data_IF_736725579195
#
_entry.id   IF_736725579195
#
_cell.length_a   1.000
_cell.length_b   1.000
_cell.length_c   1.000
_cell.angle_alpha   90.00
_cell.angle_beta   90.00
_cell.angle_gamma   90.00
#
_symmetry.space_group_name_H-M   'P 1'
#
loop_
_entity.id
_entity.type
_entity.pdbx_description
1 polymer ?
#
# COMPACT_ATOMS: atom_id res chain seq x y z
N UNK A 1 -70.77 -30.71 -25.43
CA UNK A 1 -68.94 -31.42 -24.71
C UNK A 1 -68.36 -31.47 -25.50
N UNK A 2 -66.92 -31.25 -25.33
CA UNK A 2 -65.50 -30.42 -25.63
C UNK A 2 -65.22 -31.05 -27.04
N UNK A 3 -64.67 -30.06 -27.95
CA UNK A 3 -63.78 -30.27 -28.94
C UNK A 3 -62.23 -29.97 -28.58
N UNK A 4 -61.38 -30.45 -29.23
CA UNK A 4 -60.05 -31.11 -29.24
C UNK A 4 -59.15 -30.13 -30.14
N UNK A 5 -57.98 -30.02 -28.92
CA UNK A 5 -57.01 -28.46 -29.86
C UNK A 5 -55.91 -29.30 -29.60
N UNK A 6 -55.20 -29.60 -30.48
CA UNK A 6 -53.65 -30.36 -30.62
C UNK A 6 -52.88 -28.81 -30.57
N UNK A 7 -51.83 -29.21 -29.88
CA UNK A 7 -50.13 -28.41 -29.32
C UNK A 7 -49.38 -29.33 -29.39
N UNK A 8 -48.53 -29.09 -30.20
CA UNK A 8 -47.15 -29.32 -30.78
C UNK A 8 -45.81 -29.15 -30.08
N UNK A 9 -45.01 -30.23 -29.48
CA UNK A 9 -43.86 -29.43 -28.64
C UNK A 9 -42.61 -29.32 -29.66
N UNK A 10 -42.33 -28.03 -29.07
CA UNK A 10 -41.01 -27.58 -29.66
C UNK A 10 -40.20 -28.17 -29.34
N UNK A 11 -39.11 -28.92 -30.94
CA UNK A 11 -37.69 -29.25 -30.30
C UNK A 11 -36.83 -29.05 -29.65
N UNK A 12 -36.08 -29.54 -28.87
CA UNK A 12 -34.54 -28.62 -28.71
C UNK A 12 -33.26 -29.18 -29.51
N UNK A 13 -33.41 -27.79 -29.94
CA UNK A 13 -32.18 -27.17 -31.43
C UNK A 13 -31.43 -27.31 -30.05
N UNK A 14 -30.30 -28.15 -30.13
CA UNK A 14 -28.78 -27.48 -29.16
C UNK A 14 -28.14 -26.75 -29.86
N UNK A 15 -27.19 -25.96 -29.51
CA UNK A 15 -26.68 -24.76 -29.74
C UNK A 15 -25.14 -24.90 -30.61
N UNK A 16 -24.90 -24.54 -31.70
CA UNK A 16 -23.74 -25.26 -32.44
C UNK A 16 -22.44 -24.98 -31.92
N UNK A 17 -21.78 -26.19 -32.35
CA UNK A 17 -20.27 -26.67 -31.40
C UNK A 17 -19.13 -25.41 -31.12
N UNK A 18 -19.27 -24.37 -32.44
CA UNK A 18 -18.41 -23.19 -32.31
C UNK A 18 -18.45 -22.41 -31.08
N UNK A 19 -19.69 -22.53 -30.53
CA UNK A 19 -20.28 -21.56 -28.93
C UNK A 19 -19.59 -22.28 -27.81
N UNK A 20 -19.25 -23.51 -28.05
CA UNK A 20 -18.63 -24.45 -27.04
C UNK A 20 -17.02 -24.65 -27.02
N UNK A 21 -16.68 -23.87 -27.99
CA UNK A 21 -15.51 -23.86 -28.60
C UNK A 21 -14.80 -22.36 -27.75
N UNK A 22 -15.67 -21.39 -28.29
CA UNK A 22 -15.79 -19.85 -27.64
C UNK A 22 -15.99 -19.85 -26.11
N UNK A 23 -16.74 -20.47 -25.64
CA UNK A 23 -16.78 -20.84 -23.86
C UNK A 23 -15.21 -21.57 -23.50
N UNK A 24 -15.03 -22.73 -24.08
CA UNK A 24 -13.53 -23.18 -23.30
C UNK A 24 -13.04 -22.39 -23.71
N UNK A 25 -12.33 -21.62 -24.80
CA UNK A 25 -11.18 -20.81 -24.65
C UNK A 25 -11.43 -19.73 -23.91
N UNK A 26 -12.76 -19.13 -23.23
CA UNK A 26 -13.13 -18.52 -22.26
C UNK A 26 -12.73 -18.78 -20.99
N UNK A 27 -12.78 -19.90 -20.97
CA UNK A 27 -12.23 -20.42 -19.64
C UNK A 27 -11.17 -21.09 -19.40
N UNK A 28 -10.03 -20.84 -20.51
CA UNK A 28 -8.54 -21.30 -20.16
C UNK A 28 -7.52 -19.60 -19.96
N UNK A 29 -8.45 -18.97 -19.64
CA UNK A 29 -7.21 -17.15 -18.93
C UNK A 29 -7.89 -17.49 -17.84
N UNK A 30 -8.33 -18.11 -16.54
CA UNK A 30 -8.99 -18.26 -15.52
C UNK A 30 -6.97 -18.41 -14.72
N UNK A 31 -5.87 -18.26 -15.01
CA UNK A 31 -4.50 -18.09 -14.72
C UNK A 31 -4.80 -16.75 -13.39
N UNK A 32 -4.91 -16.96 -12.38
CA UNK A 32 -5.35 -16.31 -11.13
C UNK A 32 -4.17 -15.30 -11.27
N UNK A 33 -3.94 -13.91 -11.44
CA UNK A 33 -2.73 -13.09 -11.73
C UNK A 33 -2.54 -13.37 -10.09
N UNK A 34 -1.90 -14.05 -9.52
CA UNK A 34 -1.27 -14.35 -8.04
C UNK A 34 -0.44 -12.67 -7.99
N UNK A 35 -1.07 -11.51 -7.83
CA UNK A 35 -0.52 -10.26 -7.53
C UNK A 35 0.84 -10.61 -6.48
N UNK A 36 1.88 -9.49 -6.11
CA UNK A 36 2.62 -9.40 -4.96
C UNK A 36 1.78 -8.57 -3.65
N UNK A 37 1.72 -9.14 -2.32
CA UNK A 37 1.22 -9.06 -1.32
C UNK A 37 1.70 -7.75 -0.71
N UNK A 38 0.80 -6.18 -0.63
CA UNK A 38 1.14 -5.06 -0.07
C UNK A 38 1.32 -5.55 1.48
N UNK A 39 1.85 -5.15 2.52
CA UNK A 39 1.87 -4.34 3.79
C UNK A 39 1.59 -3.13 3.81
N UNK A 40 1.23 -2.13 5.24
CA UNK A 40 1.85 -1.42 5.97
C UNK A 40 2.19 -1.55 7.11
N UNK A 41 3.32 -1.15 7.87
CA UNK A 41 3.98 -1.28 8.59
C UNK A 41 3.93 0.19 9.70
N UNK A 42 3.97 -0.17 10.67
CA UNK A 42 3.85 1.40 11.49
C UNK A 42 4.92 0.78 12.91
N UNK A 43 6.36 1.32 12.78
CA UNK A 43 7.04 1.84 13.95
C UNK A 43 7.02 2.92 14.92
N UNK A 44 6.68 2.83 16.12
CA UNK A 44 6.78 3.99 16.65
C UNK A 44 8.10 4.79 16.62
N UNK A 45 8.22 6.14 16.59
CA UNK A 45 9.70 6.57 16.76
C UNK A 45 9.75 7.22 17.97
N UNK A 46 10.71 6.23 18.70
CA UNK A 46 11.21 7.07 20.33
C UNK A 46 12.46 7.84 19.85
N UNK A 47 11.95 9.35 20.82
CA UNK A 47 12.30 10.35 20.88
C UNK A 47 14.30 9.92 20.69
N UNK A 48 14.97 9.98 19.93
CA UNK A 48 16.65 9.64 20.66
C UNK A 48 17.34 10.93 21.52
N UNK A 49 17.91 10.25 22.38
CA UNK A 49 18.89 11.26 23.66
C UNK A 49 19.60 12.32 22.65
N UNK A 50 19.44 13.51 22.72
CA UNK A 50 20.21 14.69 22.35
C UNK A 50 19.16 15.36 21.12
N UNK A 51 19.96 16.33 20.46
CA UNK A 51 19.20 17.50 19.39
C UNK A 51 18.07 16.44 18.32
N UNK A 52 17.83 15.60 18.59
CA UNK A 52 16.55 14.91 17.94
C UNK A 52 15.37 14.84 18.82
N UNK A 53 15.63 14.97 20.30
CA UNK A 53 14.75 15.07 21.07
C UNK A 53 14.18 16.13 21.08
N UNK A 54 14.59 17.33 20.65
CA UNK A 54 13.98 18.47 20.40
C UNK A 54 12.88 18.57 19.17
N UNK A 55 13.35 18.03 18.11
CA UNK A 55 12.45 17.69 16.74
C UNK A 55 11.49 17.04 17.49
N UNK A 56 11.93 15.97 18.15
CA UNK A 56 9.80 15.35 18.78
C UNK A 56 9.27 15.91 19.36
N UNK A 57 10.14 16.59 20.13
CA UNK A 57 9.34 18.01 21.28
C UNK A 57 8.76 18.49 20.36
N UNK A 58 9.36 19.15 19.23
CA UNK A 58 8.51 20.19 18.41
C UNK A 58 7.36 19.38 18.08
N UNK A 59 7.40 18.60 17.28
CA UNK A 59 6.36 17.71 16.71
C UNK A 59 5.53 17.37 17.59
N UNK A 60 5.59 17.01 18.88
CA UNK A 60 4.60 16.76 19.85
C UNK A 60 3.70 18.08 20.10
N UNK A 61 4.38 19.15 20.42
CA UNK A 61 3.74 20.22 20.83
C UNK A 61 2.73 20.54 19.88
N UNK A 62 2.87 20.34 18.69
CA UNK A 62 2.63 20.76 17.57
C UNK A 62 1.23 20.17 17.29
N UNK A 63 0.75 19.06 17.93
CA UNK A 63 -0.74 18.12 18.24
C UNK A 63 0.00 16.96 16.44
N UNK A 64 0.88 16.78 16.71
CA UNK A 64 1.32 15.41 15.53
C UNK A 64 1.36 14.35 16.53
N UNK A 65 0.21 13.91 17.33
CA UNK A 65 -0.01 12.99 18.51
C UNK A 65 0.54 11.33 18.41
N UNK A 66 0.77 10.86 17.03
CA UNK A 66 1.34 9.59 16.57
C UNK A 66 2.39 9.61 15.68
N UNK A 67 3.64 9.71 16.63
CA UNK A 67 4.80 9.52 16.13
C UNK A 67 5.11 8.25 15.51
N UNK A 68 4.51 7.85 14.61
CA UNK A 68 4.72 6.24 13.76
C UNK A 68 4.68 6.56 12.89
N UNK A 69 6.42 6.23 12.24
CA UNK A 69 6.41 5.88 11.04
C UNK A 69 6.15 5.06 10.53
N UNK A 70 5.60 5.40 9.30
CA UNK A 70 4.52 4.22 8.03
C UNK A 70 5.74 4.07 6.58
N UNK A 71 5.46 2.83 6.62
CA UNK A 71 6.26 1.93 5.79
C UNK A 71 6.14 0.99 5.30
N UNK A 72 5.83 0.87 3.96
CA UNK A 72 4.94 -0.17 2.87
C UNK A 72 5.84 -1.01 2.57
N UNK A 73 5.28 -2.59 3.11
CA UNK A 73 6.30 -4.03 2.95
C UNK A 73 6.03 -4.31 1.38
N UNK A 74 6.78 -4.49 0.47
CA UNK A 74 5.88 -5.51 -0.79
C UNK A 74 6.71 -6.77 -0.65
N UNK A 75 5.68 -8.16 -0.50
CA UNK A 75 6.36 -9.55 -0.55
C UNK A 75 6.39 -10.26 -1.77
N UNK A 76 6.74 -10.27 -2.65
CA UNK A 76 7.12 -10.90 -3.41
C UNK A 76 6.37 -11.99 -3.77
N UNK A 77 5.78 -12.66 -4.18
CA UNK A 77 4.99 -14.44 -4.46
C UNK A 77 5.55 -15.66 -4.35
N UNK A 78 6.44 -15.48 -5.26
CA UNK A 78 8.10 -16.18 -5.32
C UNK A 78 9.17 -16.87 -4.80
N UNK A 79 9.11 -15.33 -3.49
CA UNK A 79 10.16 -15.41 -2.34
C UNK A 79 9.44 -15.66 -1.26
N UNK A 80 9.88 -16.52 -1.05
CA UNK A 80 9.71 -17.47 0.48
C UNK A 80 10.02 -16.52 1.84
N UNK A 81 11.70 -15.47 1.50
CA UNK A 81 12.52 -15.39 2.75
C UNK A 81 12.61 -14.02 2.28
N UNK A 82 12.20 -12.99 1.65
CA UNK A 82 12.35 -11.65 1.23
C UNK A 82 11.26 -10.64 0.69
N UNK A 83 10.99 -10.34 1.81
CA UNK A 83 10.07 -8.25 1.57
C UNK A 83 11.54 -7.61 0.92
N UNK A 84 10.23 -6.54 0.56
CA UNK A 84 11.15 -4.72 0.19
C UNK A 84 10.34 -4.26 1.09
N UNK A 85 11.05 -3.54 1.82
CA UNK A 85 10.77 -2.05 2.40
C UNK A 85 10.73 -0.55 2.14
N UNK A 86 9.53 0.16 1.65
CA UNK A 86 9.66 1.39 1.10
C UNK A 86 9.78 2.25 2.67
N UNK A 87 10.54 3.42 2.67
CA UNK A 87 10.24 4.17 3.83
C UNK A 87 10.74 5.59 3.33
N UNK A 88 10.18 7.10 3.55
CA UNK A 88 10.25 8.07 3.54
C UNK A 88 10.67 8.67 5.15
N UNK A 89 11.86 9.34 5.01
CA UNK A 89 12.44 9.82 6.74
C UNK A 89 13.18 10.99 5.99
N UNK A 90 13.17 11.90 7.17
CA UNK A 90 14.07 12.91 6.96
C UNK A 90 15.72 12.42 6.76
N UNK A 91 16.87 13.13 5.55
CA UNK A 91 18.04 12.80 5.15
C UNK A 91 18.88 12.32 6.39
N UNK A 92 18.79 13.82 7.43
CA UNK A 92 19.35 13.32 8.39
C UNK A 92 18.55 13.85 10.16
N UNK A 93 17.95 12.63 10.42
CA UNK A 93 17.04 13.46 11.37
C UNK A 93 17.39 13.74 12.55
N UNK A 94 19.02 13.77 13.07
CA UNK A 94 19.74 14.64 14.20
C UNK A 94 20.14 15.95 13.74
N UNK A 95 19.73 16.74 12.45
CA UNK A 95 19.68 18.06 12.09
C UNK A 95 19.56 19.16 12.91
N UNK A 96 19.88 19.98 13.70
CA UNK A 96 19.46 20.79 13.89
C UNK A 96 18.36 22.14 13.29
N UNK A 97 18.97 22.07 12.07
CA UNK A 97 18.17 23.12 11.62
C UNK A 97 16.62 22.26 10.97
N UNK A 98 16.80 21.07 11.36
CA UNK A 98 15.25 20.19 11.19
C UNK A 98 14.29 20.63 12.17
N UNK A 99 14.96 20.80 13.40
CA UNK A 99 14.28 20.76 14.45
C UNK A 99 13.39 22.36 14.98
N UNK A 100 13.99 23.08 14.40
CA UNK A 100 13.42 24.45 14.09
C UNK A 100 12.55 24.47 12.50
N UNK A 101 12.76 23.55 11.62
CA UNK A 101 11.90 23.69 10.21
C UNK A 101 10.21 22.98 10.83
N UNK A 102 10.49 22.01 11.60
CA UNK A 102 8.97 21.51 11.93
C UNK A 102 8.04 22.11 12.34
N UNK A 103 8.49 22.82 13.55
CA UNK A 103 7.35 23.92 14.25
C UNK A 103 6.97 25.18 13.07
N UNK A 104 7.97 25.53 12.11
CA UNK A 104 7.73 26.37 11.05
C UNK A 104 7.36 25.76 9.93
N UNK A 105 7.14 24.96 9.34
CA UNK A 105 5.91 23.92 8.72
C UNK A 105 7.00 24.23 7.59
N UNK A 106 8.59 24.48 7.48
CA UNK A 106 9.46 24.76 6.70
C UNK A 106 10.17 22.95 6.05
N UNK A 107 10.43 22.81 4.76
CA UNK A 107 10.78 22.08 4.11
C UNK A 107 12.17 21.69 4.45
N UNK A 108 12.40 19.90 4.82
CA UNK A 108 13.61 19.78 5.32
C UNK A 108 13.97 18.79 4.14
N UNK A 109 15.06 18.00 3.86
CA UNK A 109 15.68 17.25 2.91
C UNK A 109 15.20 15.88 3.30
N UNK A 110 14.43 15.31 2.60
CA UNK A 110 14.05 13.92 3.00
C UNK A 110 14.35 13.07 1.91
N UNK A 111 14.87 11.48 2.01
CA UNK A 111 14.97 10.31 1.62
C UNK A 111 13.98 9.38 1.28
N UNK A 112 14.09 8.50 0.27
CA UNK A 112 13.25 7.38 0.34
C UNK A 112 14.36 6.29 0.55
N UNK A 113 13.85 5.47 1.67
CA UNK A 113 14.58 4.08 1.97
C UNK A 113 14.24 2.96 0.94
N UNK A 114 15.08 1.73 0.54
CA UNK A 114 14.75 0.90 -0.02
C UNK A 114 15.32 0.01 0.77
N UNK A 115 14.86 -1.11 1.54
CA UNK A 115 15.17 -2.32 2.31
C UNK A 115 14.98 -3.15 2.04
N UNK A 116 16.02 -4.08 2.30
CA UNK A 116 15.38 -5.94 2.04
C UNK A 116 15.35 -6.64 3.73
N UNK A 117 13.60 -6.88 3.80
CA UNK A 117 13.67 -7.88 4.87
C UNK A 117 13.72 -9.56 4.95
N UNK A 118 13.77 -10.36 5.28
CA UNK A 118 13.95 -11.46 5.65
C UNK A 118 12.40 -12.34 5.68
N UNK A 119 11.85 -11.22 6.57
CA UNK A 119 10.12 -11.57 6.64
C UNK A 119 9.25 -10.61 7.36
N UNK A 120 8.66 -10.12 7.08
CA UNK A 120 7.08 -9.25 6.92
C UNK A 120 7.05 -9.18 8.73
N UNK A 121 6.88 -8.14 8.86
CA UNK A 121 6.80 -7.80 10.19
C UNK A 121 5.60 -8.58 11.27
N UNK A 122 5.78 -9.21 11.92
CA UNK A 122 4.62 -9.75 13.32
C UNK A 122 3.73 -8.92 13.97
N UNK A 123 4.04 -7.67 13.98
CA UNK A 123 3.51 -6.58 14.84
C UNK A 123 3.26 -5.49 14.28
N UNK A 124 1.82 -4.82 14.01
CA UNK A 124 1.81 -3.40 13.83
C UNK A 124 2.20 -3.46 12.02
N UNK A 125 1.51 -4.50 11.78
CA UNK A 125 1.72 -4.64 10.80
C UNK A 125 0.62 -5.11 9.73
N UNK A 126 0.09 -4.54 8.78
CA UNK A 126 -1.59 -5.41 8.14
C UNK A 126 -1.51 -5.29 6.56
N UNK A 127 -2.07 -6.51 6.30
CA UNK A 127 -1.95 -6.43 5.21
C UNK A 127 -2.85 -5.57 4.57
N UNK A 128 -2.99 -5.07 2.89
CA UNK A 128 -3.63 -4.09 2.84
C UNK A 128 -4.34 -5.08 1.28
N UNK A 129 -3.53 -5.45 0.62
CA UNK A 129 -3.87 -6.11 -0.87
C UNK A 129 -2.71 -6.73 -1.51
N UNK A 130 -3.09 -7.29 -3.08
CA UNK A 130 -2.18 -7.58 -3.80
C UNK A 130 -2.06 -6.35 -5.28
N UNK A 131 -0.84 -5.85 -5.05
CA UNK A 131 -0.97 -5.34 -6.41
C UNK A 131 -0.46 -6.49 -7.45
N UNK A 132 -0.35 -5.99 -8.73
CA UNK A 132 -0.32 -6.41 -9.70
C UNK A 132 1.03 -7.45 -10.40
N UNK A 133 1.70 -7.74 -11.21
CA UNK A 133 3.14 -8.35 -10.95
C UNK A 133 4.26 -7.25 -10.95
N UNK A 134 4.96 -7.39 -10.74
CA UNK A 134 6.39 -5.57 -10.59
C UNK A 134 5.91 -4.76 -9.81
N UNK A 135 5.39 -5.33 -8.70
CA UNK A 135 5.35 -4.54 -7.64
C UNK A 135 6.40 -3.47 -7.00
N UNK A 136 7.62 -4.49 -6.61
CA UNK A 136 8.67 -3.59 -6.28
C UNK A 136 9.20 -2.48 -7.54
N UNK A 137 9.30 -2.83 -8.83
CA UNK A 137 9.73 -1.86 -10.08
C UNK A 137 8.35 -0.87 -10.08
N UNK A 138 7.01 -1.11 -9.55
CA UNK A 138 6.53 0.02 -9.83
C UNK A 138 6.74 0.52 -8.35
N UNK A 139 6.99 0.36 -7.51
CA UNK A 139 7.39 1.11 -5.99
C UNK A 139 8.86 1.73 -6.34
N UNK A 140 10.04 1.49 -7.18
CA UNK A 140 11.07 2.39 -7.70
C UNK A 140 10.82 3.28 -8.38
N UNK A 141 10.16 3.18 -9.55
CA UNK A 141 9.27 4.45 -10.34
C UNK A 141 8.41 4.96 -9.34
N UNK A 142 7.67 5.30 -8.60
CA UNK A 142 7.40 5.92 -7.88
C UNK A 142 8.30 6.79 -7.15
N UNK A 143 8.78 5.84 -6.23
CA UNK A 143 9.85 6.83 -5.65
C UNK A 143 10.94 7.74 -5.93
N UNK A 144 11.52 7.47 -7.33
CA UNK A 144 12.23 8.34 -8.36
C UNK A 144 11.61 9.34 -8.69
N UNK A 145 10.35 9.51 -8.38
CA UNK A 145 9.54 10.40 -8.76
C UNK A 145 9.12 11.20 -7.52
N UNK A 146 8.95 10.74 -6.48
CA UNK A 146 8.72 11.53 -4.98
C UNK A 146 9.61 12.82 -4.65
N UNK A 147 8.82 13.58 -4.93
CA UNK A 147 9.63 15.16 -4.00
C UNK A 147 10.18 15.08 -2.94
N UNK A 148 12.08 15.16 -2.89
CA UNK A 148 12.55 14.93 -1.51
C UNK A 148 12.11 15.86 -0.31
N UNK A 149 11.27 17.09 -0.75
CA UNK A 149 11.08 18.20 0.24
C UNK A 149 10.25 17.56 1.27
N UNK A 150 10.67 16.99 2.26
CA UNK A 150 10.10 16.59 4.11
C UNK A 150 9.37 17.77 4.60
N UNK A 151 7.84 17.83 4.44
CA UNK A 151 7.31 18.84 5.34
C UNK A 151 6.31 17.76 6.40
N UNK A 152 6.93 17.98 7.33
CA UNK A 152 6.12 17.23 8.45
C UNK A 152 4.56 17.45 9.08
N UNK A 153 3.63 16.68 8.75
CA UNK A 153 2.17 16.66 8.54
C UNK A 153 1.73 17.45 7.12
N UNK A 154 2.13 17.46 6.25
CA UNK A 154 1.96 17.98 4.62
C UNK A 154 2.51 17.00 3.76
N UNK A 155 3.80 16.45 4.00
CA UNK A 155 4.98 15.84 3.00
C UNK A 155 5.58 14.79 3.33
N UNK A 156 4.92 13.92 4.21
CA UNK A 156 5.68 13.16 4.99
C UNK A 156 5.83 11.43 4.71
N UNK A 157 6.24 10.39 5.74
CA UNK A 157 5.94 9.53 5.73
C UNK A 157 4.33 8.70 5.57
N UNK A 158 3.74 9.82 6.00
CA UNK A 158 2.12 9.25 6.16
C UNK A 158 1.72 9.49 4.47
N UNK A 159 2.04 10.20 3.68
CA UNK A 159 1.35 11.17 2.34
C UNK A 159 2.41 10.01 1.28
N UNK A 160 3.41 9.57 1.65
CA UNK A 160 4.07 8.67 0.80
C UNK A 160 3.30 7.28 1.14
N UNK A 161 3.46 6.84 2.14
CA UNK A 161 2.83 5.74 2.41
C UNK A 161 1.14 5.50 1.71
N UNK A 162 0.59 6.74 1.59
CA UNK A 162 -0.79 6.30 0.86
C UNK A 162 -0.69 6.41 -0.28
N UNK A 163 0.20 7.59 -1.08
CA UNK A 163 0.19 7.64 -2.34
C UNK A 163 0.86 6.22 -3.16
N UNK A 164 1.79 5.48 -2.10
CA UNK A 164 2.45 4.27 -2.91
C UNK A 164 2.10 3.03 -2.75
N UNK A 165 0.76 2.76 -1.48
CA UNK A 165 -0.23 1.98 -1.45
C UNK A 165 -1.57 1.99 -2.67
N UNK A 166 -1.52 3.36 -2.63
CA UNK A 166 -2.93 3.88 -3.98
C UNK A 166 -2.12 3.35 -5.05
N UNK A 167 -1.01 3.47 -5.41
CA UNK A 167 -0.11 2.94 -6.59
C UNK A 167 -0.20 1.52 -6.94
N UNK A 168 0.13 1.07 -6.27
CA UNK A 168 0.38 -0.39 -5.99
C UNK A 168 -0.80 -1.45 -6.24
N UNK A 169 -2.30 -0.79 -5.25
CA UNK A 169 -3.16 -1.66 -4.92
C UNK A 169 -4.93 -0.89 -4.89
N UNK A 170 -4.60 0.41 -5.97
CA UNK A 170 -5.60 1.70 -6.16
C UNK A 170 -6.59 1.34 -4.34
N UNK A 171 -5.85 1.25 -3.43
CA UNK A 171 -6.75 1.51 -2.31
C UNK A 171 -6.08 2.92 -1.40
N UNK A 172 -7.05 3.82 -0.98
CA UNK A 172 -6.89 5.23 -0.45
C UNK A 172 -7.01 5.26 0.77
N UNK A 173 -6.75 5.97 1.29
CA UNK A 173 -7.31 6.57 2.84
C UNK A 173 -6.85 5.28 4.02
N UNK A 174 -5.80 4.36 3.24
CA UNK A 174 -5.43 3.00 4.63
C UNK A 174 -4.84 3.60 5.95
N UNK A 175 -4.03 4.84 5.82
CA UNK A 175 -3.76 4.93 7.06
C UNK A 175 -4.94 5.36 8.09
N UNK A 176 -6.14 6.29 7.82
CA UNK A 176 -7.03 6.59 8.53
C UNK A 176 -7.82 5.16 9.09
N UNK A 177 -7.86 4.30 7.85
CA UNK A 177 -8.94 3.24 7.99
C UNK A 177 -8.29 2.07 9.09
N UNK A 178 -6.94 2.05 8.79
CA UNK A 178 -6.12 1.28 9.93
C UNK A 178 -6.13 1.76 11.45
N UNK A 179 -5.92 3.34 11.73
CA UNK A 179 -6.95 3.92 12.70
C UNK A 179 -7.39 3.69 13.17
N UNK A 180 -9.07 3.51 12.49
CA UNK A 180 -10.16 3.41 12.46
C UNK A 180 -10.29 1.92 13.56
N UNK A 181 -9.54 0.92 12.70
CA UNK A 181 -9.09 -0.24 13.00
C UNK A 181 -8.85 -0.97 14.12
N UNK A 182 -7.96 0.43 15.08
CA UNK A 182 -6.94 -0.25 15.93
C UNK A 182 -7.93 0.98 17.44
N UNK A 183 -8.63 1.24 17.50
CA UNK A 183 -9.65 2.04 18.29
C UNK A 183 -10.73 1.56 18.53
N UNK A 184 -10.74 0.10 18.50
CA UNK A 184 -11.94 -1.10 18.55
C UNK A 184 -11.33 -1.68 19.96
#
# INVERSE_FOLDING_TARGET
MATARVFASPSSASPPQQQRQKQKQKQKQGGKCVGEAVYVAAVPLRAPKGPAQMLFSAAYSLGFWDLHHFMVIIKPLHSQSQAYVFDFQPQDPEDVFAAISVPLQRPIPGVILKRKLQRVPKSRCWFVGFSDSNAVDKANKFSEKWPSDLIVGKHDCRHYTNGLVECLTGEQCVLESLQATTSL
#
